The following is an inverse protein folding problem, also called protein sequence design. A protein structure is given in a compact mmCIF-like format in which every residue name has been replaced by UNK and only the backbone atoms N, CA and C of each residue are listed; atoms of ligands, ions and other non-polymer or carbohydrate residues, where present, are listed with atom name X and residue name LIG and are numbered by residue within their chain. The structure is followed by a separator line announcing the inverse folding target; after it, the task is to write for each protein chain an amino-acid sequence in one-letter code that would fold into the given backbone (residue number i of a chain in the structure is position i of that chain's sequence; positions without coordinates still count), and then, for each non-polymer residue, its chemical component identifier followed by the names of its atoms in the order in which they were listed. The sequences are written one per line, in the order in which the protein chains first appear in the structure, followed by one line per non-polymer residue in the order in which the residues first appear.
data_IF_618081828561
#
_entry.id   IF_618081828561
#
_cell.length_a   1.000
_cell.length_b   1.000
_cell.length_c   1.000
_cell.angle_alpha   90.00
_cell.angle_beta   90.00
_cell.angle_gamma   90.00
#
_symmetry.space_group_name_H-M   'P 1'
#
loop_
_entity.id
_entity.type
_entity.pdbx_description
1 polymer ?
#
# COMPACT_ATOMS: atom_id res chain seq x y z
N UNK A 1 39.70 -62.88 25.51
CA UNK A 1 38.10 -62.97 26.05
C UNK A 1 37.65 -61.60 25.57
N UNK A 2 36.77 -61.70 24.49
CA UNK A 2 35.66 -61.86 23.82
C UNK A 2 34.48 -61.55 24.99
N UNK A 3 33.60 -60.25 24.76
CA UNK A 3 31.94 -60.17 24.72
C UNK A 3 31.80 -58.85 24.33
N UNK A 4 31.66 -58.67 22.86
CA UNK A 4 30.13 -58.51 22.24
C UNK A 4 29.09 -57.23 23.04
N UNK A 5 28.96 -56.60 23.11
CA UNK A 5 27.97 -56.08 20.98
C UNK A 5 27.70 -55.27 21.72
N UNK A 6 26.22 -53.86 20.46
CA UNK A 6 25.50 -53.45 20.77
C UNK A 6 25.65 -51.88 21.23
N UNK A 7 26.03 -50.88 20.54
CA UNK A 7 24.81 -50.38 20.64
C UNK A 7 25.10 -49.39 18.98
N UNK A 8 24.43 -49.97 18.12
CA UNK A 8 23.91 -49.64 16.87
C UNK A 8 23.08 -48.36 16.80
N UNK A 9 22.97 -47.57 16.08
CA UNK A 9 22.23 -46.45 15.45
C UNK A 9 21.81 -45.56 16.14
N UNK A 10 22.22 -44.43 15.44
CA UNK A 10 21.69 -43.12 15.31
C UNK A 10 21.67 -41.82 15.29
N UNK A 11 23.24 -41.15 14.43
CA UNK A 11 23.95 -40.27 14.26
C UNK A 11 24.25 -39.94 12.60
N UNK A 12 23.10 -40.20 11.74
CA UNK A 12 23.28 -39.49 10.81
C UNK A 12 22.55 -38.28 10.42
N UNK A 13 22.81 -37.49 11.22
CA UNK A 13 22.13 -36.02 10.92
C UNK A 13 22.49 -35.53 9.67
N UNK A 14 22.05 -36.08 8.55
CA UNK A 14 22.39 -35.57 7.22
C UNK A 14 20.76 -34.50 6.75
N UNK A 15 21.28 -32.99 6.70
CA UNK A 15 19.95 -31.98 5.15
C UNK A 15 18.91 -32.13 5.58
N UNK A 16 18.35 -31.37 6.75
CA UNK A 16 17.33 -30.47 5.66
C UNK A 16 17.38 -28.99 5.46
N UNK A 17 18.08 -28.31 4.62
CA UNK A 17 18.39 -27.27 4.35
C UNK A 17 16.59 -26.73 4.47
N UNK A 18 16.34 -25.02 5.07
CA UNK A 18 15.14 -25.36 5.32
C UNK A 18 14.30 -24.74 4.16
N UNK A 19 13.17 -25.67 4.05
CA UNK A 19 12.44 -25.88 2.73
C UNK A 19 11.71 -23.79 2.39
N UNK A 20 11.96 -23.44 0.82
CA UNK A 20 11.58 -22.07 0.73
C UNK A 20 9.89 -21.68 1.12
N UNK A 21 9.43 -20.94 2.06
CA UNK A 21 8.42 -21.06 2.46
C UNK A 21 7.91 -20.45 0.78
N UNK A 22 6.76 -20.98 0.33
CA UNK A 22 5.93 -20.29 -0.90
C UNK A 22 6.08 -19.23 -1.39
N UNK A 23 6.38 -18.41 -1.44
CA UNK A 23 6.09 -17.01 -2.27
C UNK A 23 4.66 -16.66 -2.48
N UNK A 24 3.93 -16.33 -1.47
CA UNK A 24 2.86 -16.21 -2.70
C UNK A 24 2.72 -15.00 -3.12
N UNK A 25 3.28 -15.18 -4.85
CA UNK A 25 2.85 -14.27 -6.18
C UNK A 25 1.83 -13.15 -5.67
N UNK A 26 1.96 -12.49 -5.49
CA UNK A 26 1.49 -10.87 -5.62
C UNK A 26 1.38 -10.86 -7.66
N UNK A 27 0.40 -11.24 -7.99
CA UNK A 27 0.10 -10.74 -9.12
C UNK A 27 0.21 -9.35 -9.82
N UNK A 28 1.24 -8.81 -9.68
CA UNK A 28 1.52 -7.51 -10.12
C UNK A 28 2.26 -7.70 -12.00
N UNK A 29 1.03 -7.41 -12.69
CA UNK A 29 1.04 -7.58 -13.82
C UNK A 29 1.70 -6.28 -13.53
N UNK A 30 3.00 -5.46 -13.96
CA UNK A 30 3.74 -4.43 -14.61
C UNK A 30 4.43 -4.98 -16.10
N UNK A 31 3.91 -4.76 -17.05
CA UNK A 31 4.24 -4.83 -18.29
C UNK A 31 5.06 -3.31 -18.81
N UNK A 32 6.27 -2.89 -18.43
CA UNK A 32 6.26 -1.61 -18.96
C UNK A 32 7.24 -2.35 -20.44
N UNK A 33 6.57 -1.86 -21.71
CA UNK A 33 6.90 -2.37 -22.84
C UNK A 33 6.27 -0.75 -23.91
N UNK A 34 7.52 -0.06 -24.41
CA UNK A 34 6.95 1.03 -25.65
C UNK A 34 6.54 0.10 -26.92
N UNK A 35 5.22 0.55 -27.69
CA UNK A 35 4.61 0.24 -29.05
C UNK A 35 4.35 -1.14 -29.32
N UNK A 36 3.23 -1.69 -29.86
CA UNK A 36 2.15 -1.31 -31.27
C UNK A 36 1.18 -2.06 -30.80
N UNK A 37 -0.12 -1.59 -31.66
CA UNK A 37 -1.31 -1.89 -31.61
C UNK A 37 -2.29 -1.46 -30.67
N UNK A 38 -2.01 -0.28 -30.36
CA UNK A 38 -3.43 0.33 -29.71
C UNK A 38 -4.61 0.18 -30.24
N UNK A 39 -5.03 -0.97 -29.52
CA UNK A 39 -6.73 -1.73 -29.26
C UNK A 39 -6.80 -0.35 -28.50
N UNK A 40 -8.06 0.67 -29.45
CA UNK A 40 -8.15 1.54 -28.49
C UNK A 40 -9.27 1.33 -27.53
N UNK A 41 -8.69 1.42 -26.68
CA UNK A 41 -9.33 1.19 -25.23
C UNK A 41 -10.50 2.16 -24.78
N UNK A 42 -11.78 1.51 -24.73
CA UNK A 42 -13.05 2.30 -24.99
C UNK A 42 -13.08 2.90 -23.02
N UNK A 43 -12.84 4.21 -22.81
CA UNK A 43 -12.86 4.46 -21.23
C UNK A 43 -14.48 5.22 -21.24
N UNK A 44 -15.17 4.37 -19.74
CA UNK A 44 -16.56 4.64 -19.82
C UNK A 44 -16.40 5.91 -19.37
N UNK A 45 -15.56 6.32 -18.58
CA UNK A 45 -15.19 7.81 -17.57
C UNK A 45 -13.90 8.04 -17.49
N UNK A 46 -13.71 9.39 -17.46
CA UNK A 46 -12.05 9.99 -17.41
C UNK A 46 -12.11 11.12 -16.39
N UNK A 47 -11.31 10.50 -15.30
CA UNK A 47 -11.46 11.73 -13.69
C UNK A 47 -10.11 12.04 -14.31
N UNK A 48 -9.24 13.42 -13.77
CA UNK A 48 -8.35 13.99 -13.53
C UNK A 48 -7.72 13.77 -12.26
N UNK A 49 -6.88 13.35 -11.65
CA UNK A 49 -6.51 13.63 -10.15
C UNK A 49 -5.49 14.39 -10.26
N UNK A 50 -4.98 15.83 -9.94
CA UNK A 50 -4.30 16.28 -9.88
C UNK A 50 -3.53 16.15 -8.33
N UNK A 51 -1.78 16.19 -8.56
CA UNK A 51 -1.23 15.93 -7.40
C UNK A 51 -0.40 16.82 -6.43
N UNK A 52 -1.29 16.98 -5.20
CA UNK A 52 -0.27 18.01 -4.55
C UNK A 52 1.17 17.63 -3.72
N UNK A 53 1.59 18.82 -3.29
CA UNK A 53 3.28 18.90 -2.57
C UNK A 53 2.51 20.22 -1.73
N UNK A 54 3.08 19.80 -0.84
CA UNK A 54 2.89 20.53 0.82
C UNK A 54 1.99 21.88 0.35
N UNK A 55 0.87 21.68 0.03
CA UNK A 55 -0.02 23.03 0.02
C UNK A 55 -0.74 23.37 -1.40
N UNK A 56 0.17 23.01 -2.50
CA UNK A 56 0.48 23.40 -4.04
C UNK A 56 -0.16 22.24 -4.68
N UNK A 57 -0.76 22.50 -5.38
CA UNK A 57 -0.78 21.54 -6.59
C UNK A 57 -0.49 21.60 -7.60
N UNK A 58 0.52 21.01 -7.56
CA UNK A 58 0.86 20.87 -9.71
C UNK A 58 0.12 21.07 -10.87
N UNK A 59 0.27 21.85 -11.50
CA UNK A 59 -0.30 22.27 -13.09
C UNK A 59 -0.13 21.55 -13.63
N UNK A 60 1.21 20.59 -13.89
CA UNK A 60 1.89 19.93 -14.88
C UNK A 60 2.03 18.75 -14.36
N UNK A 61 1.73 17.87 -13.42
CA UNK A 61 1.85 16.89 -13.27
C UNK A 61 0.41 16.24 -12.51
N UNK A 62 0.09 15.22 -13.15
CA UNK A 62 -1.75 14.95 -13.00
C UNK A 62 -1.54 13.29 -13.44
N UNK A 63 -2.67 12.92 -12.70
CA UNK A 63 -2.93 11.43 -13.39
C UNK A 63 -4.54 11.18 -13.96
N UNK A 64 -4.54 10.46 -14.93
CA UNK A 64 -5.76 10.49 -15.84
C UNK A 64 -6.35 9.15 -15.35
N UNK A 65 -7.55 8.88 -14.75
CA UNK A 65 -7.99 7.55 -14.31
C UNK A 65 -9.19 7.31 -15.08
N UNK A 66 -8.65 6.56 -16.02
CA UNK A 66 -9.46 6.29 -17.29
C UNK A 66 -10.41 4.79 -16.17
N UNK A 67 -12.10 4.94 -16.53
CA UNK A 67 -12.85 3.89 -15.97
C UNK A 67 -12.84 2.81 -17.18
N UNK A 68 -12.46 1.35 -17.00
CA UNK A 68 -12.22 0.37 -18.40
C UNK A 68 -13.51 0.01 -17.95
N UNK A 69 -14.18 -0.70 -17.25
CA UNK A 69 -15.04 -1.19 -16.86
C UNK A 69 -16.07 -1.38 -15.15
N UNK A 70 -16.97 -1.86 -14.85
CA UNK A 70 -17.77 -1.01 -13.93
C UNK A 70 -19.02 -2.35 -13.46
N UNK A 71 -19.04 -3.30 -12.78
CA UNK A 71 -20.19 -3.92 -12.48
C UNK A 71 -20.35 -4.04 -10.77
N UNK A 72 -21.71 -4.20 -10.95
CA UNK A 72 -22.51 -4.79 -9.59
C UNK A 72 -22.91 -6.56 -9.97
N UNK A 73 -22.18 -6.81 -8.64
CA UNK A 73 -22.52 -8.70 -8.55
C UNK A 73 -24.01 -8.14 -7.99
N UNK A 74 -24.05 -10.04 -7.15
CA UNK A 74 -25.45 -10.39 -6.53
C UNK A 74 -26.19 -9.38 -5.49
N UNK A 75 -24.92 -9.02 -4.61
CA UNK A 75 -25.15 -8.45 -3.35
C UNK A 75 -24.82 -6.70 -3.49
N UNK A 76 -24.97 -6.03 -4.66
CA UNK A 76 -25.37 -4.67 -4.97
C UNK A 76 -23.43 -3.99 -4.99
N UNK A 77 -22.52 -4.93 -4.93
CA UNK A 77 -21.11 -4.73 -4.69
C UNK A 77 -21.24 -4.27 -5.96
N UNK A 78 -20.47 -2.92 -6.20
CA UNK A 78 -20.06 -2.45 -7.67
C UNK A 78 -17.73 -2.73 -7.68
N UNK A 79 -17.98 -3.13 -8.52
CA UNK A 79 -16.29 -3.20 -8.87
C UNK A 79 -15.97 -2.87 -9.86
N UNK A 80 -14.73 -1.93 -9.89
CA UNK A 80 -14.76 -1.00 -10.88
C UNK A 80 -13.16 -1.60 -11.17
N UNK A 81 -13.07 -1.26 -12.45
CA UNK A 81 -11.42 -0.96 -13.84
C UNK A 81 -11.04 -0.15 -13.96
N UNK A 82 -9.99 0.24 -13.70
CA UNK A 82 -9.34 1.63 -13.74
C UNK A 82 -7.57 1.44 -14.55
N UNK A 83 -7.95 2.42 -15.48
CA UNK A 83 -6.30 2.22 -15.82
C UNK A 83 -5.68 3.58 -15.65
N UNK A 84 -4.67 3.76 -14.46
CA UNK A 84 -3.89 5.47 -14.16
C UNK A 84 -3.22 5.68 -15.22
N UNK A 85 -3.02 6.82 -16.25
CA UNK A 85 -2.22 6.92 -16.79
C UNK A 85 -1.20 8.24 -16.10
N UNK A 86 -0.03 8.44 -15.73
CA UNK A 86 0.81 9.48 -15.14
C UNK A 86 1.75 10.23 -16.20
N UNK A 87 0.88 11.54 -15.86
CA UNK A 87 2.01 12.85 -16.49
C UNK A 87 2.63 13.32 -16.03
N UNK A 88 3.84 13.50 -16.33
CA UNK A 88 4.62 14.57 -15.48
C UNK A 88 4.83 15.40 -16.81
N UNK A 89 4.88 17.22 -16.36
CA UNK A 89 5.27 17.90 -17.23
C UNK A 89 4.36 17.42 -18.68
N UNK A 90 3.22 17.02 -18.00
CA UNK A 90 2.23 17.09 -19.45
C UNK A 90 2.67 15.69 -20.59
N UNK A 91 4.11 15.01 -20.31
CA UNK A 91 4.21 13.99 -20.94
C UNK A 91 3.64 12.84 -20.06
N UNK A 92 3.52 12.08 -21.01
CA UNK A 92 2.90 10.24 -20.45
C UNK A 92 3.95 9.88 -20.21
N UNK A 93 3.90 9.11 -18.92
CA UNK A 93 5.44 8.72 -18.03
C UNK A 93 5.26 7.31 -18.34
N UNK A 94 4.05 6.37 -17.65
CA UNK A 94 3.46 4.95 -17.95
C UNK A 94 1.86 4.99 -17.20
N UNK A 95 1.74 3.34 -17.10
CA UNK A 95 0.38 3.68 -16.14
C UNK A 95 0.13 2.36 -15.86
N UNK A 96 -0.76 2.22 -15.29
CA UNK A 96 -0.97 1.13 -13.85
C UNK A 96 -2.70 0.92 -14.16
N UNK A 97 -2.85 -0.48 -14.09
CA UNK A 97 -4.41 -1.19 -14.14
C UNK A 97 -4.47 -1.93 -12.71
N UNK A 98 -5.89 -1.11 -12.11
CA UNK A 98 -6.26 -1.64 -10.81
C UNK A 98 -7.56 -1.72 -10.89
N UNK A 99 -7.90 -2.67 -9.46
CA UNK A 99 -9.24 -3.07 -9.47
C UNK A 99 -10.03 -2.23 -8.60
N UNK A 100 -10.93 -1.95 -8.13
CA UNK A 100 -11.19 -1.26 -7.03
C UNK A 100 -12.87 -2.26 -6.84
N UNK A 101 -13.33 -2.69 -5.26
CA UNK A 101 -14.70 -3.20 -5.13
C UNK A 101 -15.18 -2.50 -3.67
N UNK A 102 -16.57 -2.62 -4.25
CA UNK A 102 -17.01 -1.98 -3.22
C UNK A 102 -17.00 0.08 -3.46
N UNK A 103 -17.01 0.03 -4.95
CA UNK A 103 -17.15 1.51 -5.42
C UNK A 103 -18.51 2.53 -5.08
N UNK A 104 -18.27 3.15 -4.08
CA UNK A 104 -19.77 3.94 -3.59
C UNK A 104 -20.05 5.37 -4.72
N UNK A 105 -21.35 5.47 -4.82
CA UNK A 105 -21.31 6.78 -5.66
C UNK A 105 -21.02 7.88 -4.69
N UNK A 106 -20.16 8.90 -6.02
CA UNK A 106 -19.55 9.76 -5.43
C UNK A 106 -18.72 9.75 -4.43
N UNK A 107 -17.87 8.36 -4.55
CA UNK A 107 -16.05 8.63 -4.52
C UNK A 107 -15.43 9.40 -5.43
N UNK A 108 -14.35 9.63 -4.52
CA UNK A 108 -13.95 10.92 -5.07
C UNK A 108 -12.21 10.18 -5.10
N UNK A 109 -11.16 10.74 -5.96
CA UNK A 109 -9.97 10.56 -6.57
C UNK A 109 -9.44 11.42 -5.29
N UNK A 110 -7.94 10.93 -4.59
CA UNK A 110 -6.94 11.77 -3.91
C UNK A 110 -5.72 11.82 -4.59
N UNK A 111 -4.37 12.27 -4.50
CA UNK A 111 -3.11 11.95 -4.81
C UNK A 111 -2.14 13.08 -4.13
N UNK A 112 -1.22 12.68 -3.69
CA UNK A 112 0.13 13.71 -3.24
C UNK A 112 1.31 12.83 -3.07
N UNK A 113 2.26 13.90 -3.35
CA UNK A 113 3.65 13.17 -3.14
C UNK A 113 4.04 12.57 -1.78
N UNK A 114 4.80 11.84 -1.88
CA UNK A 114 5.82 11.53 -0.23
C UNK A 114 5.42 10.20 0.14
N UNK A 115 6.04 9.66 1.11
CA UNK A 115 5.43 8.52 1.87
C UNK A 115 4.80 9.01 2.84
N UNK A 116 4.61 9.96 3.80
CA UNK A 116 3.74 10.55 5.11
C UNK A 116 3.04 11.45 4.50
N UNK A 117 2.58 11.67 5.95
CA UNK A 117 1.23 13.23 6.42
C UNK A 117 1.78 14.10 6.55
N UNK A 118 3.06 14.65 6.88
CA UNK A 118 2.98 15.76 7.55
C UNK A 118 3.95 17.06 7.30
N UNK A 119 4.92 16.70 5.96
CA UNK A 119 5.90 17.15 5.54
C UNK A 119 6.23 16.46 3.72
N UNK A 120 5.74 16.80 2.97
CA UNK A 120 6.03 15.70 2.01
C UNK A 120 7.19 17.03 1.18
N UNK A 121 8.33 16.04 1.38
CA UNK A 121 9.91 16.63 0.40
C UNK A 121 9.64 17.12 -1.18
N UNK A 122 9.64 18.53 -1.18
CA UNK A 122 9.35 18.82 -2.69
C UNK A 122 10.65 17.56 -3.18
N UNK A 123 9.64 16.83 -4.57
CA UNK A 123 10.37 16.16 -5.55
C UNK A 123 10.19 14.57 -5.01
N UNK A 124 9.64 14.30 -4.07
CA UNK A 124 9.13 12.87 -3.81
C UNK A 124 9.25 12.33 -4.75
N UNK A 125 10.29 10.96 -4.92
CA UNK A 125 9.52 10.21 -6.40
C UNK A 125 8.52 9.24 -6.10
N UNK A 126 8.19 9.14 -5.15
CA UNK A 126 6.36 8.29 -4.32
C UNK A 126 5.64 9.23 -4.67
N UNK A 127 4.48 8.69 -4.99
CA UNK A 127 2.85 9.12 -5.10
C UNK A 127 2.41 8.20 -4.85
N UNK A 128 1.16 8.91 -3.54
CA UNK A 128 0.32 8.11 -2.86
C UNK A 128 -1.26 8.46 -3.63
N UNK A 129 -1.74 7.94 -3.91
CA UNK A 129 -3.31 7.62 -4.32
C UNK A 129 -4.49 7.15 -4.03
N UNK A 130 -5.71 7.99 -3.59
CA UNK A 130 -6.78 7.23 -2.94
C UNK A 130 -8.18 7.14 -3.79
N UNK A 131 -8.67 6.37 -3.14
CA UNK A 131 -10.04 6.55 -3.67
C UNK A 131 -11.17 5.69 -2.86
N UNK A 132 -11.91 7.19 -2.63
CA UNK A 132 -12.76 6.47 -1.44
C UNK A 132 -14.30 7.37 -1.70
N UNK A 133 -15.04 7.18 -0.94
CA UNK A 133 -16.79 8.21 -0.93
C UNK A 133 -16.04 9.07 0.54
N UNK A 134 -16.08 10.58 0.56
CA UNK A 134 -15.87 11.41 1.73
C UNK A 134 -16.65 11.28 2.70
N UNK A 135 -16.54 10.18 3.60
CA UNK A 135 -17.39 10.54 4.56
C UNK A 135 -16.84 9.27 5.67
N UNK A 136 -17.09 9.46 7.08
CA UNK A 136 -16.52 8.82 8.13
C UNK A 136 -16.94 7.04 8.28
N UNK A 137 -15.60 6.48 8.43
CA UNK A 137 -16.53 4.76 8.22
C UNK A 137 -16.30 4.46 6.90
N UNK A 138 -16.18 4.87 6.23
CA UNK A 138 -16.36 4.62 4.40
C UNK A 138 -14.92 3.62 4.47
N UNK A 139 -14.27 2.76 3.42
CA UNK A 139 -13.03 2.52 3.21
C UNK A 139 -12.73 3.24 2.12
N UNK A 140 -11.61 3.58 1.87
CA UNK A 140 -10.88 3.98 1.02
C UNK A 140 -9.93 2.83 0.88
N UNK A 141 -9.57 2.64 -0.64
CA UNK A 141 -8.52 1.88 -1.31
C UNK A 141 -7.05 2.74 -1.80
N UNK A 142 -6.05 2.68 -1.14
CA UNK A 142 -4.60 3.32 -1.74
C UNK A 142 -3.76 3.05 -1.98
N UNK A 143 -3.47 3.47 -2.68
CA UNK A 143 -1.94 3.05 -3.75
C UNK A 143 -0.89 3.98 -3.26
N UNK A 144 0.52 3.07 -3.38
CA UNK A 144 1.61 3.81 -3.14
C UNK A 144 2.48 3.30 -4.59
N UNK A 145 2.59 4.47 -5.29
CA UNK A 145 3.59 4.07 -6.60
C UNK A 145 4.72 5.08 -6.45
N UNK A 146 5.94 3.84 -6.89
CA UNK A 146 7.04 4.71 -7.06
C UNK A 146 7.54 5.08 -8.45
N UNK A 147 7.64 6.65 -8.94
CA UNK A 147 8.61 6.89 -10.32
C UNK A 147 9.78 7.47 -10.20
N UNK A 148 10.17 7.07 -11.25
CA UNK A 148 11.69 7.44 -10.93
C UNK A 148 12.38 7.13 -12.49
N UNK A 149 13.36 8.00 -13.31
CA UNK A 149 13.66 7.84 -14.55
C UNK A 149 12.39 7.39 -15.45
N UNK A 150 11.40 7.63 -15.24
CA UNK A 150 10.43 7.09 -15.97
C UNK A 150 9.97 6.06 -15.81
N UNK A 151 10.30 5.55 -14.74
CA UNK A 151 10.07 3.95 -14.72
C UNK A 151 9.15 4.16 -13.51
N UNK A 152 8.12 3.44 -13.16
CA UNK A 152 6.99 3.37 -12.77
C UNK A 152 6.52 1.96 -12.02
N UNK A 153 6.13 2.05 -11.09
CA UNK A 153 6.21 0.70 -9.76
C UNK A 153 5.28 1.13 -9.11
N UNK A 154 3.82 -0.07 -8.94
CA UNK A 154 3.05 -0.06 -7.77
C UNK A 154 3.56 -0.58 -6.63
N UNK A 155 4.05 -0.17 -5.20
CA UNK A 155 4.83 -0.42 -4.14
C UNK A 155 4.12 -1.35 -3.32
N UNK A 156 2.85 -0.43 -2.66
CA UNK A 156 1.75 -0.90 -2.08
C UNK A 156 0.52 -0.72 -2.87
N UNK A 157 -0.39 -1.59 -1.53
CA UNK A 157 -1.62 -1.18 -1.98
C UNK A 157 -2.33 -1.82 -0.37
N UNK A 158 -3.48 -0.45 -0.11
CA UNK A 158 -3.83 -0.97 1.41
C UNK A 158 -5.22 -0.40 1.44
N UNK A 159 -6.11 -0.64 2.54
CA UNK A 159 -7.60 0.40 2.66
C UNK A 159 -7.29 0.73 4.23
N UNK A 160 -7.93 2.35 3.97
CA UNK A 160 -8.07 2.79 5.17
C UNK A 160 -9.63 2.60 5.33
N UNK A 161 -9.73 2.57 6.75
CA UNK A 161 -11.49 3.39 7.53
C UNK A 161 -10.50 4.15 8.41
N UNK A 162 -11.56 5.09 8.52
CA UNK A 162 -11.73 5.72 9.80
C UNK A 162 -12.89 6.82 9.96
N UNK A 163 -13.03 7.04 11.26
CA UNK A 163 -14.06 7.87 11.82
C UNK A 163 -13.46 8.80 12.76
N UNK A 164 -13.80 10.20 12.56
CA UNK A 164 -13.44 10.49 13.49
C UNK A 164 -11.80 10.56 14.22
N UNK A 165 -10.79 10.25 13.58
CA UNK A 165 -9.67 9.89 13.82
C UNK A 165 -9.31 8.40 14.52
N UNK A 166 -10.74 7.73 14.91
CA UNK A 166 -10.56 5.63 15.49
C UNK A 166 -10.79 5.60 14.07
N UNK A 167 -10.18 3.86 14.09
CA UNK A 167 -10.49 3.02 12.26
C UNK A 167 -8.74 2.32 12.33
N UNK A 168 -8.66 2.07 11.19
CA UNK A 168 -7.87 1.31 10.86
C UNK A 168 -7.07 1.74 9.53
N UNK A 169 -5.11 2.21 9.56
CA UNK A 169 -4.85 2.74 8.05
C UNK A 169 -3.45 2.61 8.59
N UNK A 170 -2.46 2.46 7.40
CA UNK A 170 -1.32 2.10 7.15
C UNK A 170 -0.36 3.68 7.45
N UNK A 171 0.48 3.32 8.63
CA UNK A 171 1.81 4.42 9.06
C UNK A 171 2.95 4.14 8.33
N UNK A 172 3.27 4.87 7.51
CA UNK A 172 4.87 4.86 6.46
C UNK A 172 5.75 5.20 7.63
N UNK A 173 6.70 4.83 7.78
CA UNK A 173 8.27 5.20 8.86
C UNK A 173 9.56 5.06 7.72
N UNK A 174 10.34 6.48 7.46
CA UNK A 174 11.29 6.63 6.98
C UNK A 174 12.17 6.74 7.78
N UNK A 175 13.11 5.52 7.95
CA UNK A 175 14.42 5.69 9.26
C UNK A 175 15.14 6.46 9.04
N UNK A 176 15.25 7.09 7.95
CA UNK A 176 16.49 7.86 7.08
C UNK A 176 16.24 9.21 7.38
N UNK A 177 14.57 10.08 7.20
CA UNK A 177 13.99 10.79 6.75
C UNK A 177 14.43 11.58 5.29
N UNK A 178 15.11 11.30 4.33
CA UNK A 178 15.40 11.59 3.34
C UNK A 178 14.64 11.57 2.18
N UNK A 179 14.52 12.26 1.54
CA UNK A 179 13.57 12.52 0.08
C UNK A 179 13.39 11.71 -0.98
N UNK A 180 14.67 10.68 -0.92
CA UNK A 180 14.65 9.72 -2.24
C UNK A 180 15.29 8.42 -0.82
N UNK A 181 14.68 7.31 -0.02
CA UNK A 181 15.13 6.55 0.68
C UNK A 181 15.14 5.27 -0.01
N UNK A 182 16.29 4.63 0.28
CA UNK A 182 16.44 3.40 -0.30
C UNK A 182 15.87 2.27 0.59
N UNK A 183 15.56 2.49 1.62
CA UNK A 183 14.57 1.20 2.32
C UNK A 183 13.43 2.25 3.35
N UNK A 184 12.26 1.61 3.25
CA UNK A 184 11.44 2.69 4.80
C UNK A 184 10.71 1.23 5.02
N UNK A 185 9.58 1.37 6.05
CA UNK A 185 8.62 0.80 6.69
C UNK A 185 7.35 0.86 6.57
N UNK A 186 6.35 0.42 6.67
CA UNK A 186 5.06 0.71 6.87
C UNK A 186 4.59 -0.57 8.39
N UNK A 187 3.64 0.01 9.24
CA UNK A 187 2.67 -0.40 9.68
C UNK A 187 1.53 -0.82 9.74
N UNK A 188 0.51 -1.79 9.50
CA UNK A 188 -1.15 -1.19 9.90
C UNK A 188 -1.56 -0.50 11.23
N UNK A 189 -1.88 0.06 11.52
CA UNK A 189 -2.04 0.39 12.40
C UNK A 189 -3.89 0.83 13.27
N UNK A 190 -4.53 0.37 13.88
CA UNK A 190 -5.12 0.42 13.95
C UNK A 190 -5.86 1.00 15.62
N UNK A 191 -7.05 1.86 15.63
CA UNK A 191 -7.36 2.88 17.38
C UNK A 191 -8.18 2.59 17.53
N UNK A 192 -9.22 1.83 18.06
CA UNK A 192 -10.48 2.10 18.65
C UNK A 192 -10.96 2.01 19.98
N UNK A 193 -12.08 2.76 20.28
CA UNK A 193 -12.51 3.12 21.23
C UNK A 193 -12.72 1.80 22.10
N UNK A 194 -12.51 2.41 23.90
CA UNK A 194 -13.12 0.87 24.47
C UNK A 194 -14.67 1.54 24.70
N UNK A 195 -15.78 0.08 25.06
CA UNK A 195 -16.72 -0.04 24.82
C UNK A 195 -17.47 1.08 25.76
N UNK A 196 -16.74 0.94 26.97
CA UNK A 196 -17.24 2.08 28.03
C UNK A 196 -17.10 3.81 28.42
N UNK A 197 -15.52 3.76 27.44
CA UNK A 197 -15.17 5.39 27.21
C UNK A 197 -14.80 5.35 26.02
N UNK A 198 -15.13 6.41 25.34
CA UNK A 198 -14.94 7.37 24.78
C UNK A 198 -13.76 8.18 24.12
N UNK A 199 -12.88 8.54 25.45
CA UNK A 199 -12.00 9.12 25.48
C UNK A 199 -10.52 8.12 26.24
N UNK A 200 -10.95 6.89 25.64
CA UNK A 200 -9.74 6.22 25.68
C UNK A 200 -9.92 5.16 24.42
N UNK A 201 -8.56 4.16 23.72
CA UNK A 201 -8.89 3.41 23.23
C UNK A 201 -7.55 2.50 23.20
N UNK A 202 -8.05 1.70 22.23
CA UNK A 202 -6.65 0.21 22.19
C UNK A 202 -5.93 0.60 21.01
N UNK A 203 -4.86 1.17 21.07
CA UNK A 203 -4.10 1.29 19.69
C UNK A 203 -3.43 -0.14 19.38
N UNK A 204 -3.28 -0.65 18.10
CA UNK A 204 -2.34 -2.16 18.16
C UNK A 204 -1.28 -1.88 16.51
N UNK A 205 -0.42 -2.29 16.62
CA UNK A 205 0.18 -2.65 15.43
C UNK A 205 0.25 -4.01 14.69
N UNK A 206 -0.01 -4.35 13.16
CA UNK A 206 0.45 -5.59 12.39
C UNK A 206 1.20 -5.26 11.49
N UNK A 207 1.10 -6.56 10.58
CA UNK A 207 1.63 -6.18 9.51
C UNK A 207 2.85 -4.93 9.59
N UNK A 208 3.84 -5.30 10.21
CA UNK A 208 5.21 -4.70 9.95
C UNK A 208 5.90 -5.08 9.07
N UNK A 209 5.78 -4.19 7.59
CA UNK A 209 6.21 -4.64 6.53
C UNK A 209 7.57 -3.65 6.19
N UNK A 210 8.84 -3.88 5.51
CA UNK A 210 10.12 -3.60 4.73
C UNK A 210 10.21 -3.09 3.25
N UNK A 211 10.27 -2.18 3.11
CA UNK A 211 10.43 -2.12 1.57
C UNK A 211 12.11 -1.84 1.34
N UNK A 212 12.32 -1.95 0.90
CA UNK A 212 13.46 -1.88 0.03
C UNK A 212 14.13 -1.80 -1.59
N UNK A 213 14.93 -1.04 -2.07
CA UNK A 213 15.04 -0.63 -3.03
C UNK A 213 16.37 -1.78 -3.55
N UNK A 214 15.76 -2.63 -4.89
CA UNK A 214 16.82 -4.18 -5.28
C UNK A 214 17.08 -3.42 -6.62
N UNK A 215 18.25 -3.11 -6.96
CA UNK A 215 18.43 -2.36 -8.63
C UNK A 215 17.47 -1.33 -8.74
N UNK A 216 16.85 -1.33 -9.73
CA UNK A 216 15.67 -0.31 -9.68
C UNK A 216 14.00 -0.70 -9.09
N UNK A 217 13.89 -1.46 -8.39
CA UNK A 217 12.46 -2.66 -7.91
C UNK A 217 12.91 -2.21 -6.46
N UNK A 218 11.43 -1.64 -6.19
CA UNK A 218 11.36 -1.80 -5.03
C UNK A 218 10.71 -3.55 -4.65
N UNK A 219 11.42 -3.96 -3.57
CA UNK A 219 10.90 -5.27 -2.69
C UNK A 219 10.77 -5.35 -1.63
N UNK A 220 9.35 -5.33 -0.84
CA UNK A 220 8.43 -5.57 0.22
C UNK A 220 8.42 -7.27 0.68
N UNK A 221 8.71 -7.02 2.05
CA UNK A 221 9.13 -8.03 2.87
C UNK A 221 8.33 -8.28 4.18
N UNK A 222 7.21 -8.91 4.28
CA UNK A 222 6.82 -8.65 5.84
C UNK A 222 7.46 -9.32 6.84
N UNK A 223 7.45 -8.58 8.18
CA UNK A 223 8.76 -9.18 9.00
C UNK A 223 7.78 -9.60 10.47
N UNK A 224 6.54 -9.31 10.58
CA UNK A 224 5.73 -10.02 11.40
C UNK A 224 4.81 -10.88 11.02
N UNK A 225 3.96 -11.45 11.34
CA UNK A 225 2.93 -13.01 11.05
C UNK A 225 1.64 -11.60 10.80
N UNK A 226 1.21 -12.08 9.33
CA UNK A 226 0.25 -11.52 8.84
C UNK A 226 -1.36 -11.55 9.80
N UNK A 227 -1.72 -10.42 9.52
CA UNK A 227 -2.35 -10.17 10.33
C UNK A 227 -2.96 -10.28 12.16
N UNK A 228 -1.52 -10.48 12.41
CA UNK A 228 -1.27 -10.72 13.62
C UNK A 228 -0.73 -9.59 14.53
N UNK A 229 -1.21 -9.24 15.40
CA UNK A 229 -1.26 -7.68 16.40
C UNK A 229 0.41 -8.14 17.02
N UNK A 230 1.06 -7.62 17.24
CA UNK A 230 2.51 -7.60 18.12
C UNK A 230 2.68 -6.82 18.77
N UNK A 231 1.75 -5.55 19.27
CA UNK A 231 2.05 -4.85 19.53
C UNK A 231 0.25 -3.79 19.60
N UNK A 232 0.19 -3.91 21.10
CA UNK A 232 -0.54 -3.02 21.79
C UNK A 232 -0.47 -2.19 22.71
N UNK A 233 -1.60 -1.37 23.34
CA UNK A 233 -1.51 -0.29 23.90
C UNK A 233 -2.77 0.55 23.72
N UNK A 234 -3.03 0.75 25.57
CA UNK A 234 -3.86 1.55 25.86
C UNK A 234 -3.87 2.85 26.35
N UNK A 235 -4.35 4.09 25.75
CA UNK A 235 -4.19 5.02 25.29
C UNK A 235 -5.19 5.99 25.41
N UNK A 236 -5.48 7.45 25.76
CA UNK A 236 -6.10 8.49 25.69
C UNK A 236 -6.47 8.95 24.16
N UNK A 237 -7.57 9.31 23.76
CA UNK A 237 -7.64 10.02 21.94
C UNK A 237 -6.56 11.35 21.54
N UNK A 238 -6.32 12.22 23.00
CA UNK A 238 -5.75 13.01 23.10
C UNK A 238 -4.18 12.51 22.89
N UNK A 239 -3.89 11.40 23.83
CA UNK A 239 -2.50 11.69 23.54
C UNK A 239 -2.32 10.57 22.69
N UNK A 240 -2.86 9.97 21.73
CA UNK A 240 -2.59 9.23 20.71
C UNK A 240 -2.17 10.46 19.40
N UNK A 241 -3.71 11.24 19.23
CA UNK A 241 -3.25 12.47 18.22
C UNK A 241 -2.56 13.94 18.95
N UNK A 242 -1.89 13.56 19.52
CA UNK A 242 -0.83 14.28 20.04
C UNK A 242 0.48 13.89 19.66
N UNK A 243 0.58 13.08 19.34
CA UNK A 243 2.32 12.04 19.38
C UNK A 243 2.10 12.06 17.62
N UNK A 244 1.44 12.25 16.92
CA UNK A 244 1.25 12.21 15.64
C UNK A 244 0.98 13.56 14.53
#
# INVERSE_FOLDING_TARGET
MKIQAFIFLCLLISCQKPKPVSQIQAEAISENKPEAIVNKENFLKTDTISISDDAETSKDNYILAHLLDQKADKDSIVTAKYRLDFYLNKTKIGDSKIIIKGVDKGSEWGAKYGLASVESPKNSPFIQISFGYPACGYTSSNYLYYLKNNDLQLVHQWDVISDSGWGTWVKFEDATSKTNPESFYCKTVSFEPENDNDEMGTVTYSDSTVFHLSGNHWKKQLLSAKDKVYFQKKISFNEFHDLD
#
